data_IF_507415284344
#
_entry.id   IF_507415284344
#
_cell.length_a   1.000
_cell.length_b   1.000
_cell.length_c   1.000
_cell.angle_alpha   90.00
_cell.angle_beta   90.00
_cell.angle_gamma   90.00
#
_symmetry.space_group_name_H-M   'P 1'
#
loop_
_entity.id
_entity.type
_entity.pdbx_description
1 polymer ?
#
# COMPACT_ATOMS: atom_id res chain seq x y z
N UNK A 1 -1.08 5.97 -20.22
CA UNK A 1 -0.21 5.38 -19.26
C UNK A 1 -0.78 3.97 -18.90
N UNK A 2 -1.51 3.46 -18.88
CA UNK A 2 -1.82 2.27 -18.37
C UNK A 2 -2.01 1.94 -19.49
N UNK A 3 -2.53 2.15 -20.20
CA UNK A 3 -3.01 1.49 -21.51
C UNK A 3 -1.29 1.42 -22.44
N UNK A 4 -0.68 2.56 -22.56
CA UNK A 4 0.85 2.59 -22.69
C UNK A 4 1.34 1.43 -22.78
N UNK A 5 1.30 1.45 -20.94
CA UNK A 5 1.71 -0.04 -20.70
C UNK A 5 1.64 -1.76 -21.23
N UNK A 6 0.87 -1.75 -21.74
CA UNK A 6 0.11 -2.33 -22.31
C UNK A 6 -0.70 -3.81 -21.41
N UNK A 7 -1.59 -3.15 -20.34
CA UNK A 7 -2.31 -3.17 -19.65
C UNK A 7 -3.98 -3.74 -20.22
N UNK A 8 -4.30 -4.46 -20.92
CA UNK A 8 -5.33 -4.71 -21.32
C UNK A 8 -6.55 -5.05 -20.27
N UNK A 9 -8.40 -4.50 -20.14
CA UNK A 9 -9.34 -4.35 -19.33
C UNK A 9 -9.50 -6.14 -19.64
N UNK A 10 -9.83 -6.87 -18.05
CA UNK A 10 -10.22 -8.34 -17.89
C UNK A 10 -11.21 -8.34 -18.04
N UNK A 11 -11.94 -9.46 -18.27
CA UNK A 11 -13.53 -9.87 -18.18
C UNK A 11 -14.19 -9.50 -17.36
N UNK A 12 -13.64 -9.21 -16.29
CA UNK A 12 -14.19 -8.39 -14.24
C UNK A 12 -13.40 -7.29 -14.37
N UNK A 13 -13.55 -6.26 -15.18
CA UNK A 13 -13.01 -5.08 -15.40
C UNK A 13 -11.97 -4.61 -14.38
N UNK A 14 -10.76 -5.69 -14.29
CA UNK A 14 -9.35 -5.49 -13.68
C UNK A 14 -8.50 -5.78 -15.10
N UNK A 15 -8.19 -4.93 -15.09
CA UNK A 15 -6.55 -4.90 -16.27
C UNK A 15 -5.84 -6.08 -16.20
N UNK A 16 -5.42 -6.59 -17.28
CA UNK A 16 -4.15 -7.93 -17.31
C UNK A 16 -3.54 -7.88 -18.44
N UNK A 17 -2.30 -8.27 -17.97
CA UNK A 17 -0.66 -8.03 -18.75
C UNK A 17 -0.23 -8.95 -18.00
N UNK A 18 -0.01 -10.07 -19.67
CA UNK A 18 0.88 -11.37 -19.69
C UNK A 18 0.30 -12.32 -18.90
N UNK A 19 -1.00 -12.09 -18.81
CA UNK A 19 -1.54 -13.07 -17.66
C UNK A 19 -1.70 -12.68 -16.25
N UNK A 20 -1.08 -11.69 -15.87
CA UNK A 20 -1.15 -11.11 -14.83
C UNK A 20 -2.05 -9.89 -14.20
N UNK A 21 -2.90 -10.29 -13.36
CA UNK A 21 -4.16 -9.42 -13.00
C UNK A 21 -3.56 -7.84 -12.42
N UNK A 22 -3.75 -6.77 -12.31
CA UNK A 22 -3.31 -5.51 -11.74
C UNK A 22 -4.15 -5.84 -10.80
N UNK A 23 -3.02 -6.27 -9.69
CA UNK A 23 -3.44 -6.86 -8.49
C UNK A 23 -2.46 -6.02 -7.34
N UNK A 24 -2.49 -5.77 -6.64
CA UNK A 24 -1.64 -4.63 -5.28
C UNK A 24 -2.19 -4.77 -3.92
N UNK A 25 -1.47 -5.54 -3.19
CA UNK A 25 -1.76 -5.74 -1.91
C UNK A 25 -1.38 -4.44 -1.00
N UNK A 26 -2.58 -3.89 -0.54
CA UNK A 26 -2.10 -2.78 0.84
C UNK A 26 -2.31 -3.55 2.08
N UNK A 27 -0.51 -3.47 2.18
CA UNK A 27 -1.02 -3.63 3.54
C UNK A 27 -0.82 -2.61 4.69
N UNK A 28 -2.34 -2.86 6.25
CA UNK A 28 -2.54 -1.97 7.14
C UNK A 28 -2.71 -2.39 8.32
N UNK A 29 -2.06 -1.91 9.55
CA UNK A 29 -2.49 -1.83 11.01
C UNK A 29 -4.01 -2.37 10.93
N UNK A 30 -4.40 -3.27 11.42
CA UNK A 30 -5.85 -3.91 12.06
C UNK A 30 -6.21 -2.88 13.36
N UNK A 31 -7.37 -2.14 13.03
CA UNK A 31 -7.91 -1.33 14.43
C UNK A 31 -7.67 -0.30 14.25
N UNK A 32 -6.91 0.52 12.87
CA UNK A 32 -6.84 1.88 12.93
C UNK A 32 -8.12 2.45 11.64
N UNK A 33 -9.02 2.89 12.48
CA UNK A 33 -9.95 3.21 11.40
C UNK A 33 -10.24 4.25 10.26
N UNK A 34 -8.90 5.67 10.61
CA UNK A 34 -8.17 6.09 9.49
C UNK A 34 -7.63 5.23 8.35
N UNK A 35 -6.83 4.51 8.61
CA UNK A 35 -6.04 3.55 7.46
C UNK A 35 -7.37 3.05 6.75
N UNK A 36 -7.97 2.48 7.41
CA UNK A 36 -8.97 1.37 7.06
C UNK A 36 -10.11 1.79 6.00
N UNK A 37 -9.95 3.39 6.19
CA UNK A 37 -10.73 4.17 5.54
C UNK A 37 -10.40 4.76 4.41
N UNK A 38 -9.09 5.26 4.51
CA UNK A 38 -8.21 5.68 3.00
C UNK A 38 -7.98 4.52 2.19
N UNK A 39 -7.84 2.95 3.14
CA UNK A 39 -7.37 2.28 2.12
C UNK A 39 -9.11 1.73 1.13
N UNK A 40 -9.92 1.87 1.83
CA UNK A 40 -11.45 1.62 1.39
C UNK A 40 -11.52 2.38 -0.08
N UNK A 41 -11.19 3.75 0.49
CA UNK A 41 -11.52 4.89 -0.63
C UNK A 41 -10.22 4.68 -1.68
N UNK A 42 -9.51 4.58 -1.48
CA UNK A 42 -7.91 3.94 -2.35
C UNK A 42 -8.73 2.79 -3.25
N UNK A 43 -9.03 1.62 -2.85
CA UNK A 43 -9.75 0.65 -3.20
C UNK A 43 -10.77 1.12 -4.63
N UNK A 44 -11.51 1.80 -3.98
CA UNK A 44 -13.02 2.07 -4.62
C UNK A 44 -12.21 3.12 -6.32
N UNK A 45 -11.47 3.97 -5.66
CA UNK A 45 -10.99 4.97 -6.88
C UNK A 45 -10.09 4.11 -8.23
N UNK A 46 -9.42 3.28 -7.39
CA UNK A 46 -8.08 2.24 -8.55
C UNK A 46 -9.22 1.35 -8.86
N UNK A 47 -9.92 0.42 -8.74
CA UNK A 47 -11.59 0.25 -9.40
C UNK A 47 -12.16 0.62 -10.55
N UNK A 48 -12.31 2.11 -10.73
CA UNK A 48 -13.04 2.32 -11.87
C UNK A 48 -11.73 2.69 -12.74
N UNK A 49 -10.28 2.80 -12.98
CA UNK A 49 -9.49 2.66 -13.48
C UNK A 49 -9.04 0.93 -13.89
N UNK A 50 -9.28 0.07 -13.33
CA UNK A 50 -9.53 -1.01 -14.00
C UNK A 50 -7.97 -2.25 -13.13
N UNK A 51 -8.00 -1.62 -11.79
CA UNK A 51 -6.81 -1.91 -10.60
C UNK A 51 -7.93 -2.63 -9.46
N UNK A 52 -7.21 -3.81 -8.98
CA UNK A 52 -7.10 -4.18 -7.82
C UNK A 52 -6.76 -3.95 -6.55
N UNK A 53 -7.28 -3.81 -5.57
CA UNK A 53 -6.30 -3.69 -4.50
C UNK A 53 -7.06 -4.51 -3.16
N UNK A 54 -5.96 -5.50 -2.80
CA UNK A 54 -6.77 -6.78 -1.66
C UNK A 54 -6.28 -5.95 -0.49
N UNK A 55 -6.78 -5.67 0.66
CA UNK A 55 -6.56 -5.11 1.81
C UNK A 55 -6.13 -6.61 2.48
N UNK A 56 -4.66 -6.12 3.07
CA UNK A 56 -4.33 -7.00 4.15
C UNK A 56 -3.97 -6.45 6.01
N UNK A 57 -4.93 -6.59 6.60
CA UNK A 57 -5.22 -6.18 7.84
C UNK A 57 -4.01 -7.46 8.38
N UNK A 58 -3.06 -6.39 9.28
CA UNK A 58 -2.09 -7.25 9.90
C UNK A 58 -2.32 -6.59 11.56
N UNK A 59 -1.59 -7.83 12.29
CA UNK A 59 -1.70 -6.87 13.67
C UNK A 59 -0.73 -5.78 13.98
N UNK A 60 -0.99 -4.87 14.49
CA UNK A 60 -1.31 -3.45 14.84
C UNK A 60 0.42 -3.68 15.23
N UNK A 61 1.02 -4.32 16.44
CA UNK A 61 1.98 -4.71 17.15
C UNK A 61 3.32 -5.12 16.58
N UNK A 62 2.82 -5.93 15.16
CA UNK A 62 4.15 -6.81 14.34
C UNK A 62 4.07 -5.70 12.89
N UNK A 63 3.17 -5.00 12.47
CA UNK A 63 3.21 -4.34 11.72
C UNK A 63 4.62 -3.14 10.97
N UNK A 64 5.18 -2.74 12.15
CA UNK A 64 6.46 -2.02 11.48
C UNK A 64 7.32 -2.73 11.47
N UNK A 65 7.66 -3.95 12.53
CA UNK A 65 8.68 -4.72 12.70
C UNK A 65 8.83 -6.06 11.56
N UNK A 66 7.71 -6.54 11.20
CA UNK A 66 7.75 -7.96 10.33
C UNK A 66 7.02 -7.10 8.83
N UNK A 67 6.43 -6.20 9.13
CA UNK A 67 6.23 -5.26 7.32
C UNK A 67 6.95 -4.07 7.37
N UNK A 68 6.88 -2.89 8.17
CA UNK A 68 7.55 -1.92 7.29
C UNK A 68 8.86 -1.66 7.30
N UNK A 69 9.68 -2.40 8.64
CA UNK A 69 10.75 -2.04 8.54
C UNK A 69 12.09 -3.43 7.66
N UNK A 70 11.09 -4.39 7.36
CA UNK A 70 11.56 -5.66 6.34
C UNK A 70 11.12 -5.46 5.12
N UNK A 71 10.41 -4.13 4.70
CA UNK A 71 10.25 -4.05 3.61
C UNK A 71 8.92 -4.72 2.37
N UNK A 72 8.23 -6.02 3.33
CA UNK A 72 7.70 -6.75 3.06
C UNK A 72 5.89 -6.35 3.28
N UNK A 73 5.82 -5.56 2.06
CA UNK A 73 4.50 -4.49 1.45
C UNK A 73 4.62 -3.83 0.45
N UNK A 74 3.75 -4.46 -0.16
CA UNK A 74 3.43 -3.55 -2.16
C UNK A 74 3.10 -2.10 -1.99
N UNK A 75 1.94 -1.86 -0.89
CA UNK A 75 1.69 -0.31 -0.66
C UNK A 75 0.98 -0.84 0.74
N UNK A 76 1.65 0.62 1.35
CA UNK A 76 0.98 0.63 2.70
C UNK A 76 0.52 1.85 3.10
N UNK A 77 0.05 2.46 4.37
CA UNK A 77 0.19 3.97 4.86
C UNK A 77 0.76 4.13 6.41
N UNK A 78 1.32 4.67 6.34
CA UNK A 78 1.84 4.93 7.69
C UNK A 78 2.09 6.96 7.33
N UNK A 79 2.28 7.16 8.83
CA UNK A 79 2.22 8.81 9.48
C UNK A 79 3.53 8.95 10.16
N UNK A 80 4.38 9.91 9.88
CA UNK A 80 5.18 10.37 10.90
C UNK A 80 4.95 10.87 11.80
N UNK A 81 4.98 10.45 12.75
CA UNK A 81 4.93 11.26 13.93
C UNK A 81 5.12 12.06 14.07
N UNK A 82 5.39 13.54 14.73
CA UNK A 82 6.64 14.65 15.40
C UNK A 82 6.82 14.39 16.32
N UNK A 83 8.00 14.34 17.04
CA UNK A 83 8.53 14.25 18.40
C UNK A 83 9.08 15.31 18.66
N UNK A 84 9.50 15.83 19.90
CA UNK A 84 10.07 16.71 20.56
C UNK A 84 11.74 16.57 20.06
N UNK A 85 11.95 15.42 19.20
CA UNK A 85 13.49 15.36 18.98
C UNK A 85 13.40 14.77 17.43
N UNK A 86 13.16 16.31 16.49
CA UNK A 86 12.99 16.00 15.27
C UNK A 86 14.37 15.25 14.67
N UNK A 87 15.62 14.90 14.97
CA UNK A 87 16.67 14.51 14.60
C UNK A 87 16.54 12.83 14.87
N UNK A 88 15.46 12.24 15.27
CA UNK A 88 15.04 11.34 15.82
C UNK A 88 14.65 9.78 14.63
N UNK A 89 14.35 10.66 13.24
CA UNK A 89 13.71 10.15 12.47
C UNK A 89 14.58 10.25 11.36
N UNK A 90 15.43 11.01 11.45
CA UNK A 90 15.90 11.30 9.91
C UNK A 90 16.52 9.86 9.34
N UNK A 91 17.38 9.29 9.98
CA UNK A 91 17.48 7.74 9.78
C UNK A 91 16.54 7.17 8.99
N UNK A 92 15.05 7.03 8.97
CA UNK A 92 13.97 6.54 8.40
C UNK A 92 13.74 7.42 7.08
N UNK A 93 14.08 8.73 7.04
CA UNK A 93 13.72 9.52 5.94
C UNK A 93 14.96 9.59 4.57
N UNK A 94 16.01 9.91 5.14
CA UNK A 94 16.86 9.81 4.74
C UNK A 94 18.54 8.71 4.67
N UNK A 95 18.18 7.78 5.46
CA UNK A 95 19.04 6.92 5.75
C UNK A 95 19.29 5.95 4.49
N UNK A 96 20.22 5.50 3.68
CA UNK A 96 20.30 4.62 3.00
C UNK A 96 20.77 3.32 3.49
N UNK A 97 19.60 2.45 3.49
CA UNK A 97 19.24 1.33 4.11
C UNK A 97 18.30 0.81 4.53
N UNK A 98 16.89 1.30 4.67
CA UNK A 98 15.56 0.54 4.51
C UNK A 98 15.05 0.45 3.69
#
# INVERSE_FOLDING_TARGET
LLDDAGWVEGSDGIREKDGQRLSVSFTLPAGTPTTENEATLLQSQVKEIGMEIKLNSVDSNGYFKDYINTGNFELTAFTWQGTQYPMANIGQIYGTGS
#
